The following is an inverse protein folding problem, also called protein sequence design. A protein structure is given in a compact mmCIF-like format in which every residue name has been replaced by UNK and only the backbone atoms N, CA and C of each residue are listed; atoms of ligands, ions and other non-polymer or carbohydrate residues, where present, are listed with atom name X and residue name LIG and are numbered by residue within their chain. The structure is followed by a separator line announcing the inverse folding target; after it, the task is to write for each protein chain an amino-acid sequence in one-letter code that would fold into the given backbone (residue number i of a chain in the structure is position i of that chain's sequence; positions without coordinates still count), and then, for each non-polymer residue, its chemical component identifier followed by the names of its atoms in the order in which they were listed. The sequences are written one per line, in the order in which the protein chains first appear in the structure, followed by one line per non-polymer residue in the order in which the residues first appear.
data_IF_238045949406
#
_entry.id   IF_238045949406
#
_cell.length_a   1.000
_cell.length_b   1.000
_cell.length_c   1.000
_cell.angle_alpha   90.00
_cell.angle_beta   90.00
_cell.angle_gamma   90.00
#
_symmetry.space_group_name_H-M   'P 1'
#
loop_
_entity.id
_entity.type
_entity.pdbx_description
1 polymer ?
#
# COMPACT_ATOMS: atom_id res chain seq x y z
N UNK A 1 -2.21 34.96 20.17
CA UNK A 1 -1.81 34.53 18.65
C UNK A 1 -2.40 33.76 18.16
N UNK A 2 -3.82 34.10 17.66
CA UNK A 2 -3.99 32.75 16.63
C UNK A 2 -3.42 33.30 15.15
N UNK A 3 -2.71 32.41 14.28
CA UNK A 3 -3.29 32.00 12.93
C UNK A 3 -2.03 31.57 12.08
N UNK A 4 -3.17 30.22 12.01
CA UNK A 4 -3.37 29.16 10.63
C UNK A 4 -1.99 28.29 10.74
N UNK A 5 -2.23 27.12 11.48
CA UNK A 5 -1.57 25.68 10.94
C UNK A 5 -1.66 25.67 9.18
N UNK A 6 -0.70 25.82 8.62
CA UNK A 6 -0.73 25.52 7.11
C UNK A 6 -0.84 24.24 6.65
N UNK A 7 -3.18 24.37 6.15
CA UNK A 7 -3.54 23.56 5.69
C UNK A 7 -2.94 22.90 4.75
N UNK A 8 -2.99 21.60 4.41
CA UNK A 8 -2.51 20.61 3.23
C UNK A 8 -1.37 20.31 3.23
N UNK A 9 -0.43 20.68 3.80
CA UNK A 9 1.76 20.44 3.77
C UNK A 9 1.59 18.73 5.00
N UNK A 10 0.81 18.53 5.73
CA UNK A 10 0.67 17.30 6.52
C UNK A 10 0.24 16.26 6.35
N UNK A 11 -0.91 16.27 5.68
CA UNK A 11 -2.12 15.07 5.82
C UNK A 11 -1.31 14.13 4.50
N UNK A 12 -1.36 12.78 5.04
CA UNK A 12 -1.23 11.75 3.95
C UNK A 12 -2.06 11.96 2.61
N UNK A 13 -1.21 11.70 1.26
CA UNK A 13 -1.70 12.18 0.50
C UNK A 13 -1.93 10.20 -0.21
N UNK A 14 -3.24 10.00 -0.52
CA UNK A 14 -3.63 8.46 -0.94
C UNK A 14 -3.08 8.22 -2.48
N UNK A 15 -2.65 9.22 -3.10
CA UNK A 15 -2.60 9.32 -4.74
C UNK A 15 -1.43 8.66 -5.04
N UNK A 16 -0.26 9.56 -4.33
CA UNK A 16 1.25 9.36 -3.98
C UNK A 16 1.54 7.89 -3.72
N UNK A 17 0.74 7.91 -2.12
CA UNK A 17 1.13 6.12 -2.19
C UNK A 17 0.66 5.42 -3.26
N UNK A 18 -0.73 5.43 -3.98
CA UNK A 18 -1.08 4.17 -4.70
C UNK A 18 -0.31 4.41 -5.98
N UNK A 19 0.78 5.53 -6.77
CA UNK A 19 1.26 5.82 -7.71
C UNK A 19 2.84 4.70 -7.30
N UNK A 20 3.18 4.79 -5.87
CA UNK A 20 4.34 3.93 -5.66
C UNK A 20 3.96 2.49 -5.42
N UNK A 21 2.83 2.12 -4.61
CA UNK A 21 2.15 0.87 -4.85
C UNK A 21 1.98 -0.27 -6.02
N UNK A 22 1.43 0.76 -6.68
CA UNK A 22 1.43 0.00 -8.38
C UNK A 22 2.87 -0.38 -8.71
N UNK A 23 4.08 0.90 -9.04
CA UNK A 23 5.04 0.67 -9.39
C UNK A 23 5.92 -0.28 -8.84
N UNK A 24 5.61 -0.27 -7.32
CA UNK A 24 6.50 -1.81 -6.65
C UNK A 24 5.70 -3.25 -6.90
N UNK A 25 4.59 -3.18 -6.64
CA UNK A 25 3.88 -4.29 -7.39
C UNK A 25 4.03 -4.74 -8.68
N UNK A 26 3.76 -4.09 -9.91
CA UNK A 26 4.33 -3.68 -11.23
C UNK A 26 5.79 -4.42 -11.59
N UNK A 27 6.79 -4.16 -10.73
CA UNK A 27 7.86 -4.51 -10.99
C UNK A 27 8.43 -5.73 -10.14
N UNK A 28 7.51 -6.11 -9.25
CA UNK A 28 7.69 -7.99 -8.52
C UNK A 28 6.92 -8.77 -9.59
N UNK A 29 5.65 -8.39 -9.81
CA UNK A 29 4.93 -9.74 -10.63
C UNK A 29 4.35 -9.04 -12.17
N UNK A 30 4.67 -7.89 -12.57
CA UNK A 30 4.23 -7.59 -13.46
C UNK A 30 4.29 -8.47 -14.71
N UNK A 31 5.38 -8.80 -15.15
CA UNK A 31 5.47 -9.78 -16.20
C UNK A 31 5.33 -11.48 -15.90
N UNK A 32 5.09 -11.67 -14.57
CA UNK A 32 5.04 -13.58 -13.88
C UNK A 32 3.34 -13.88 -13.99
N UNK A 33 3.58 -15.10 -14.46
CA UNK A 33 2.61 -15.92 -14.27
C UNK A 33 2.56 -15.99 -12.82
N UNK A 34 1.30 -16.29 -12.39
CA UNK A 34 0.81 -16.96 -10.68
C UNK A 34 1.54 -18.86 -10.40
N UNK A 35 2.57 -18.57 -9.74
CA UNK A 35 3.44 -19.61 -9.07
C UNK A 35 2.86 -19.73 -7.78
N UNK A 36 2.39 -20.48 -7.49
CA UNK A 36 2.47 -20.77 -5.64
C UNK A 36 3.74 -20.80 -5.02
N UNK A 37 4.95 -21.48 -5.59
CA UNK A 37 5.80 -21.41 -5.42
C UNK A 37 6.33 -19.56 -5.06
N UNK A 38 6.23 -18.92 -5.63
CA UNK A 38 6.48 -17.81 -5.81
C UNK A 38 5.91 -16.46 -4.96
N UNK A 39 4.84 -17.40 -4.49
CA UNK A 39 3.71 -15.94 -3.52
C UNK A 39 4.20 -15.78 -2.67
N UNK A 40 4.90 -16.52 -1.54
CA UNK A 40 6.42 -15.79 -0.44
C UNK A 40 6.86 -14.99 -0.96
N UNK A 41 7.54 -15.18 -1.99
CA UNK A 41 8.78 -14.19 -2.10
C UNK A 41 8.06 -12.66 -2.63
N UNK A 42 6.75 -13.47 -3.70
CA UNK A 42 6.56 -11.97 -4.21
C UNK A 42 6.00 -11.30 -3.59
N UNK A 43 5.10 -11.72 -1.90
CA UNK A 43 3.99 -10.61 -1.32
C UNK A 43 5.54 -9.95 -0.13
N UNK A 44 6.56 -10.93 0.19
CA UNK A 44 7.76 -10.10 0.71
C UNK A 44 8.36 -8.92 0.19
N UNK A 45 8.60 -9.41 -1.60
CA UNK A 45 9.42 -8.11 -2.16
C UNK A 45 8.36 -7.04 -3.04
N UNK A 46 6.97 -7.12 -2.46
CA UNK A 46 6.22 -6.25 -2.71
C UNK A 46 6.11 -5.47 -1.29
N UNK A 47 5.84 -5.93 -0.26
CA UNK A 47 5.83 -5.27 1.10
C UNK A 47 7.47 -4.30 1.74
N UNK A 48 8.52 -5.23 1.17
CA UNK A 48 9.93 -4.39 1.90
C UNK A 48 10.15 -3.09 0.66
N UNK A 49 9.87 -3.63 -0.66
CA UNK A 49 10.04 -2.42 -1.66
C UNK A 49 9.06 -1.05 -1.02
N UNK A 50 7.35 -1.01 -0.96
CA UNK A 50 6.71 0.08 -0.62
C UNK A 50 7.19 -0.04 0.84
N UNK A 51 7.62 -0.39 1.69
CA UNK A 51 7.99 0.59 2.79
C UNK A 51 9.46 1.06 2.60
N UNK A 52 10.10 0.74 1.56
CA UNK A 52 11.69 1.02 1.74
C UNK A 52 11.38 2.34 0.82
N UNK A 53 10.55 2.49 -0.12
CA UNK A 53 9.82 3.61 -0.96
C UNK A 53 9.12 4.49 -0.59
N UNK A 54 8.06 4.17 1.08
CA UNK A 54 7.59 5.40 1.67
C UNK A 54 8.72 5.77 2.72
N UNK A 55 9.41 5.04 3.53
CA UNK A 55 10.22 5.34 4.33
C UNK A 55 11.18 6.68 4.05
N UNK A 56 11.29 6.73 2.57
CA UNK A 56 12.49 7.25 1.81
C UNK A 56 11.91 8.66 2.06
N UNK A 57 10.83 9.05 1.82
CA UNK A 57 9.93 10.16 1.77
C UNK A 57 10.13 11.27 2.71
N UNK A 58 10.74 10.41 3.95
CA UNK A 58 11.34 11.30 5.36
C UNK A 58 10.15 11.76 5.91
N UNK A 59 9.02 11.58 5.68
CA UNK A 59 7.17 12.13 6.37
C UNK A 59 7.26 11.38 7.49
N UNK A 60 6.81 12.26 8.88
CA UNK A 60 7.04 11.52 9.76
C UNK A 60 5.62 10.75 10.01
N UNK A 61 5.55 9.67 8.93
CA UNK A 61 4.98 8.30 9.68
C UNK A 61 4.99 7.37 10.23
N UNK A 62 4.34 6.77 10.75
CA UNK A 62 4.48 4.87 10.86
C UNK A 62 3.96 4.41 9.78
N UNK A 63 4.53 3.71 8.90
CA UNK A 63 4.05 3.01 8.02
C UNK A 63 3.52 1.28 8.51
N UNK A 64 2.49 0.92 7.75
CA UNK A 64 2.23 -0.57 7.43
C UNK A 64 1.96 -0.76 6.97
N UNK A 65 2.02 -1.93 6.15
CA UNK A 65 1.77 -2.52 4.81
C UNK A 65 1.69 -4.29 4.37
N UNK A 66 0.00 -4.09 3.66
CA UNK A 66 -0.03 -5.97 4.18
C UNK A 66 -0.07 -6.02 2.62
N UNK A 67 0.02 -7.31 2.11
CA UNK A 67 -0.33 -7.82 1.08
C UNK A 67 -0.65 -9.09 0.71
N UNK A 68 -1.94 -9.94 -0.19
CA UNK A 68 -2.50 -10.44 -0.32
C UNK A 68 -2.17 -10.70 -1.81
N UNK A 69 -1.62 -11.59 -2.41
CA UNK A 69 -2.01 -12.40 -3.84
C UNK A 69 -2.92 -13.64 -3.73
N UNK A 70 -3.89 -13.46 -4.57
CA UNK A 70 -4.57 -14.75 -4.86
C UNK A 70 -4.80 -15.28 -6.31
N UNK A 71 -4.78 -16.16 -6.53
CA UNK A 71 -5.01 -17.60 -8.28
C UNK A 71 -6.61 -16.55 -8.71
N UNK A 72 -6.07 -16.34 -9.74
CA UNK A 72 -7.32 -16.41 -10.40
C UNK A 72 -8.17 -17.80 -10.78
N UNK A 73 -9.04 -18.38 -10.00
CA UNK A 73 -9.74 -19.88 -10.22
C UNK A 73 -11.46 -19.21 -10.54
N UNK A 74 -11.51 -18.21 -10.18
CA UNK A 74 -13.46 -17.82 -10.08
C UNK A 74 -14.16 -17.81 -9.14
N UNK A 75 -13.13 -17.84 -8.11
CA UNK A 75 -13.11 -17.92 -6.96
C UNK A 75 -13.26 -15.93 -6.29
N UNK A 76 -14.34 -15.48 -5.20
CA UNK A 76 -14.16 -14.57 -4.83
C UNK A 76 -12.88 -14.16 -3.86
N UNK A 77 -12.47 -12.98 -4.01
CA UNK A 77 -12.00 -12.23 -2.81
C UNK A 77 -12.56 -10.84 -1.86
N UNK A 78 -12.71 -11.02 -0.63
CA UNK A 78 -13.56 -9.55 -0.08
C UNK A 78 -12.20 -9.52 0.99
N UNK A 79 -12.13 -7.86 1.37
CA UNK A 79 -10.89 -7.57 1.97
C UNK A 79 -11.34 -6.01 2.55
N UNK A 80 -11.35 -5.51 3.87
CA UNK A 80 -12.13 -4.84 4.78
C UNK A 80 -10.73 -4.29 5.57
N UNK A 81 -10.66 -3.16 6.19
CA UNK A 81 -10.32 -2.42 7.10
C UNK A 81 -10.76 -1.37 7.82
N UNK A 82 -10.71 -1.09 9.01
CA UNK A 82 -11.11 -0.24 9.87
C UNK A 82 -10.42 -0.14 11.23
N UNK A 83 -9.61 0.88 10.92
CA UNK A 83 -8.93 1.93 11.61
C UNK A 83 -9.74 2.95 13.07
N UNK A 84 -8.77 3.36 14.08
CA UNK A 84 -9.21 4.16 14.84
C UNK A 84 -7.95 5.23 15.10
N UNK A 85 -8.16 6.44 14.60
CA UNK A 85 -7.14 6.93 14.34
C UNK A 85 -7.19 8.22 14.00
N UNK A 86 -6.24 9.27 14.19
CA UNK A 86 -6.81 11.10 13.67
C UNK A 86 -7.24 11.16 12.37
N UNK A 87 -8.40 11.35 11.63
CA UNK A 87 -8.61 11.44 10.42
C UNK A 87 -8.13 12.99 9.22
N UNK A 88 -7.86 13.21 10.11
CA UNK A 88 -6.43 14.72 9.85
C UNK A 88 -5.45 14.35 9.49
N UNK A 89 -4.47 13.49 10.14
CA UNK A 89 -3.03 13.73 9.87
C UNK A 89 -2.84 12.11 9.52
N UNK A 90 -3.81 11.37 10.20
CA UNK A 90 -3.87 9.40 9.78
C UNK A 90 -3.93 9.34 8.27
N UNK A 91 -3.57 8.44 7.01
CA UNK A 91 -4.64 7.96 6.14
C UNK A 91 -4.36 6.37 5.55
N UNK A 92 -5.00 6.00 4.83
CA UNK A 92 -4.64 4.62 4.37
C UNK A 92 -4.67 4.45 2.73
N UNK A 93 -3.99 3.72 2.24
CA UNK A 93 -4.26 3.51 0.36
C UNK A 93 -4.33 2.25 0.29
N UNK A 94 -5.56 1.83 -0.68
CA UNK A 94 -5.57 0.44 -0.84
C UNK A 94 -5.32 0.00 -2.94
N UNK A 95 -4.50 -0.90 -2.99
CA UNK A 95 -4.55 -0.87 -4.77
C UNK A 95 -4.82 -2.21 -4.85
N UNK A 96 -5.62 -2.24 -5.80
CA UNK A 96 -5.97 -3.51 -6.25
C UNK A 96 -5.21 -3.72 -7.61
N UNK A 97 -4.62 -4.54 -8.20
CA UNK A 97 -3.53 -4.81 -9.23
C UNK A 97 -4.49 -6.37 -9.47
N UNK A 98 -4.48 -6.61 -11.01
CA UNK A 98 -4.70 -8.32 -11.43
C UNK A 98 -4.03 -7.65 -12.81
N UNK A 99 -3.57 -9.33 -13.22
CA UNK A 99 -3.10 -9.80 -14.30
C UNK A 99 -3.75 -11.03 -14.90
N UNK A 100 -3.31 -11.60 -15.91
CA UNK A 100 -4.14 -12.60 -16.59
C UNK A 100 -4.60 -13.94 -15.45
N UNK A 101 -3.63 -13.96 -14.66
CA UNK A 101 -3.65 -15.56 -13.73
C UNK A 101 -3.83 -15.17 -11.87
N UNK A 102 -3.03 -14.10 -11.63
CA UNK A 102 -4.09 -13.63 -10.32
C UNK A 102 -4.28 -12.76 -9.97
N UNK A 103 -4.57 -12.00 -8.26
CA UNK A 103 -4.96 -10.48 -8.19
C UNK A 103 -3.95 -10.65 -6.75
N UNK A 104 -3.61 -9.26 -6.95
CA UNK A 104 -2.85 -8.62 -6.52
C UNK A 104 -3.46 -7.52 -5.31
N UNK A 105 -3.62 -7.86 -3.64
CA UNK A 105 -4.18 -6.42 -3.06
C UNK A 105 -3.23 -5.87 -2.33
N UNK A 106 -2.68 -4.91 -2.61
CA UNK A 106 -1.77 -4.13 -1.39
C UNK A 106 -2.46 -3.05 -0.57
N UNK A 107 -2.48 -2.98 0.66
CA UNK A 107 -3.13 -1.90 1.69
C UNK A 107 -1.96 -1.37 2.74
N UNK A 108 -1.71 0.20 2.40
CA UNK A 108 -0.33 0.59 3.35
C UNK A 108 -1.59 1.45 4.03
N UNK A 109 -1.17 2.04 5.24
CA UNK A 109 -1.25 2.62 6.20
C UNK A 109 -0.28 3.26 6.65
N UNK A 110 -0.96 4.54 6.91
CA UNK A 110 0.16 5.98 7.20
C UNK A 110 -0.38 6.61 8.53
N UNK A 111 0.78 6.06 9.67
CA UNK A 111 0.14 6.70 11.07
C UNK A 111 1.11 7.85 11.45
N UNK A 112 0.70 9.05 11.59
CA UNK A 112 1.52 9.95 11.90
C UNK A 112 2.40 10.18 13.37
N UNK A 113 3.32 10.59 13.19
CA UNK A 113 4.23 10.45 14.93
C UNK A 113 4.32 11.91 15.44
N UNK A 114 3.56 12.74 14.96
CA UNK A 114 3.84 14.23 15.26
C UNK A 114 2.00 14.73 15.72
#
# INVERSE_FOLDING_TARGET
MEDFHNGNEGSFNSEETDGIVKECIENVVGGDDYSANLVNKWTAGIVERCLGQLVKQGKPYKYIVTCAVMQKTGAGLHTANSCYWDTAMDGSSTVRWENRTMYCVVSVFAVAVA
#
